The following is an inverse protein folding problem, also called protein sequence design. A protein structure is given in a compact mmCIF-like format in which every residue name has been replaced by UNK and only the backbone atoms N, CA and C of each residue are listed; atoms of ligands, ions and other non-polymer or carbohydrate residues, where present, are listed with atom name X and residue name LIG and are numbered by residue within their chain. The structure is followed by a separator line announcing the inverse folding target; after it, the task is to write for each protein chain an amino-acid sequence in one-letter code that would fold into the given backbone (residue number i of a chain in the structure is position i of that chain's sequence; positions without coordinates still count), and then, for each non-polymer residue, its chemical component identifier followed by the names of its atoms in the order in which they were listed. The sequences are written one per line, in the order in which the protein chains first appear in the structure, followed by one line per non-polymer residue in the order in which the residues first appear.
data_IF_205872819873
#
_entry.id   IF_205872819873
#
_cell.length_a   1.000
_cell.length_b   1.000
_cell.length_c   1.000
_cell.angle_alpha   90.00
_cell.angle_beta   90.00
_cell.angle_gamma   90.00
#
_symmetry.space_group_name_H-M   'P 1'
#
loop_
_entity.id
_entity.type
_entity.pdbx_description
1 polymer ?
#
# COMPACT_ATOMS: atom_id res chain seq x y z
N UNK A 1 2.08 11.44 9.48
CA UNK A 1 1.83 11.54 7.91
C UNK A 1 0.97 10.42 7.61
N UNK A 2 0.27 10.20 6.43
CA UNK A 2 -0.45 9.14 5.74
C UNK A 2 -1.89 9.36 5.68
N UNK A 3 -2.37 8.83 4.47
CA UNK A 3 -4.07 8.17 5.01
C UNK A 3 -4.04 6.75 4.66
N UNK A 4 -4.74 6.83 5.69
CA UNK A 4 -5.74 5.42 6.33
C UNK A 4 -6.55 4.83 5.34
N UNK A 5 -6.31 3.73 4.44
CA UNK A 5 -7.74 3.29 3.68
C UNK A 5 -7.68 1.97 4.41
N UNK A 6 -9.22 1.56 3.96
CA UNK A 6 -9.79 0.33 4.03
C UNK A 6 -9.07 -0.44 3.14
N UNK A 7 -8.44 -1.58 3.16
CA UNK A 7 -8.51 -2.64 2.49
C UNK A 7 -9.68 -3.61 1.84
N UNK A 8 -10.25 -4.33 1.14
CA UNK A 8 -11.41 -5.30 1.29
C UNK A 8 -11.05 -5.80 -0.67
N UNK A 9 -11.87 -6.84 -0.84
CA UNK A 9 -11.80 -7.65 -1.75
C UNK A 9 -13.35 -6.63 -2.23
N UNK A 10 -12.73 -5.55 -3.64
CA UNK A 10 -14.17 -5.24 -4.36
C UNK A 10 -15.10 -6.08 -4.95
N UNK A 11 -16.23 -6.51 -4.95
CA UNK A 11 -16.81 -7.59 -5.61
C UNK A 11 -17.34 -6.69 -6.71
N UNK A 12 -16.13 -6.80 -7.47
CA UNK A 12 -16.07 -5.58 -8.52
C UNK A 12 -15.18 -6.05 -10.11
N UNK A 13 -14.90 -7.38 -9.70
CA UNK A 13 -14.27 -8.48 -10.73
C UNK A 13 -13.80 -7.95 -12.34
N UNK A 14 -15.20 -7.52 -12.79
CA UNK A 14 -15.41 -6.63 -14.49
C UNK A 14 -14.84 -5.39 -14.36
N UNK A 15 -15.55 -4.94 -13.32
CA UNK A 15 -15.09 -3.58 -13.34
C UNK A 15 -13.06 -3.23 -13.66
N UNK A 16 -12.18 -4.90 -12.71
CA UNK A 16 -10.93 -4.56 -12.23
C UNK A 16 -10.35 -4.92 -13.85
N UNK A 17 -11.26 -5.89 -14.31
CA UNK A 17 -10.66 -6.19 -15.85
C UNK A 17 -11.04 -5.49 -16.80
N UNK A 18 -11.89 -4.30 -16.52
CA UNK A 18 -12.19 -3.15 -17.64
C UNK A 18 -11.12 -2.08 -17.48
N UNK A 19 -10.73 -2.26 -16.13
CA UNK A 19 -9.61 -0.87 -15.24
C UNK A 19 -8.20 -1.43 -15.80
N UNK A 20 -8.04 -2.29 -16.05
CA UNK A 20 -6.55 -3.22 -15.70
C UNK A 20 -6.03 -3.77 -17.01
N UNK A 21 -7.29 -3.56 -18.02
CA UNK A 21 -7.20 -4.20 -19.33
C UNK A 21 -6.79 -5.71 -19.36
N UNK A 22 -7.44 -6.21 -18.52
CA UNK A 22 -6.98 -7.65 -18.58
C UNK A 22 -8.21 -8.94 -19.33
N UNK A 23 -8.11 -8.88 -20.71
CA UNK A 23 -8.74 -10.25 -21.24
C UNK A 23 -8.30 -11.49 -20.50
N UNK A 24 -9.45 -12.32 -21.56
CA UNK A 24 -9.34 -13.64 -20.99
C UNK A 24 -7.93 -14.10 -20.35
N UNK A 25 -7.17 -13.66 -21.40
CA UNK A 25 -5.86 -15.37 -21.15
C UNK A 25 -4.80 -14.69 -19.69
N UNK A 26 -5.13 -13.41 -19.84
CA UNK A 26 -4.30 -12.52 -18.85
C UNK A 26 -4.81 -13.18 -17.14
N UNK A 27 -6.27 -12.77 -17.09
CA UNK A 27 -7.18 -13.61 -16.66
C UNK A 27 -7.17 -14.91 -15.94
N UNK A 28 -7.14 -15.80 -16.78
CA UNK A 28 -6.61 -17.07 -17.01
C UNK A 28 -5.11 -17.09 -16.12
N UNK A 29 -4.20 -16.42 -16.84
CA UNK A 29 -2.71 -16.37 -15.61
C UNK A 29 -2.99 -16.14 -14.67
N UNK A 30 -3.54 -15.00 -14.14
CA UNK A 30 -3.62 -14.53 -12.51
C UNK A 30 -4.39 -15.60 -12.21
N UNK A 31 -5.54 -16.29 -12.75
CA UNK A 31 -6.47 -17.84 -11.95
C UNK A 31 -5.39 -18.56 -11.19
N UNK A 32 -4.34 -18.94 -12.23
CA UNK A 32 -3.22 -20.60 -12.47
C UNK A 32 -2.33 -19.35 -11.05
N UNK A 33 -1.77 -18.55 -10.82
CA UNK A 33 -0.89 -17.92 -9.73
C UNK A 33 -2.02 -17.84 -8.50
N UNK A 34 -3.18 -17.58 -8.90
CA UNK A 34 -3.81 -17.57 -7.61
C UNK A 34 -4.03 -19.08 -7.01
N UNK A 35 -4.31 -19.63 -7.97
CA UNK A 35 -4.35 -21.28 -7.30
C UNK A 35 -3.42 -22.29 -6.73
N UNK A 36 -1.80 -21.58 -6.91
CA UNK A 36 -0.76 -21.95 -6.21
C UNK A 36 -0.80 -21.32 -4.90
N UNK A 37 -1.63 -20.56 -4.71
CA UNK A 37 -1.55 -19.84 -3.25
C UNK A 37 -1.01 -17.76 -3.32
N UNK A 38 -0.77 -17.67 -4.89
CA UNK A 38 0.08 -16.30 -4.77
C UNK A 38 -1.20 -15.32 -4.91
N UNK A 39 -1.67 -15.18 -3.86
CA UNK A 39 -2.84 -14.25 -4.02
C UNK A 39 -2.14 -12.49 -4.47
N UNK A 40 -1.31 -12.17 -3.80
CA UNK A 40 -0.33 -11.16 -3.90
C UNK A 40 -0.16 -10.58 -5.28
N UNK A 41 -0.57 -11.62 -6.33
CA UNK A 41 -0.48 -11.24 -7.46
C UNK A 41 -1.84 -10.47 -8.18
N UNK A 42 -2.74 -10.58 -7.25
CA UNK A 42 -4.15 -10.06 -7.95
C UNK A 42 -3.96 -8.46 -7.98
N UNK A 43 -4.10 -7.30 -8.76
CA UNK A 43 -3.94 -6.28 -9.01
C UNK A 43 -4.82 -5.67 -8.30
N UNK A 44 -4.85 -4.18 -7.45
CA UNK A 44 -5.34 -3.37 -6.64
C UNK A 44 -5.34 -2.08 -6.63
N UNK A 45 -6.72 -1.12 -6.45
CA UNK A 45 -6.81 -0.26 -6.97
C UNK A 45 -7.18 0.88 -5.59
N UNK A 46 -7.30 2.07 -5.27
CA UNK A 46 -8.16 2.70 -4.30
C UNK A 46 -8.87 3.77 -5.12
N UNK A 47 -9.74 4.05 -4.29
CA UNK A 47 -11.27 4.79 -4.73
C UNK A 47 -11.26 5.54 -3.57
N UNK A 48 -10.84 7.14 -4.48
CA UNK A 48 -11.50 8.19 -3.03
C UNK A 48 -12.38 9.10 -3.74
N UNK A 49 -13.21 9.27 -2.76
CA UNK A 49 -14.28 10.53 -3.09
C UNK A 49 -14.70 11.36 -2.44
N UNK A 50 -14.71 12.79 -2.39
CA UNK A 50 -14.81 13.68 -1.51
C UNK A 50 -16.65 14.00 -1.54
N UNK A 51 -16.38 14.18 0.40
CA UNK A 51 -18.04 14.85 0.07
C UNK A 51 -18.12 16.14 0.21
N UNK A 52 -18.98 16.48 -0.40
CA UNK A 52 -18.91 18.05 -0.14
C UNK A 52 -19.00 19.26 1.27
N UNK A 53 -18.63 18.43 2.39
CA UNK A 53 -18.61 19.15 3.76
C UNK A 53 -16.64 19.05 3.65
N UNK A 54 -16.17 18.78 3.41
CA UNK A 54 -14.48 18.45 3.31
C UNK A 54 -13.98 19.83 3.37
N UNK A 55 -13.44 20.62 4.34
CA UNK A 55 -12.62 21.59 4.34
C UNK A 55 -11.42 21.42 3.44
N UNK A 56 -11.47 22.84 2.69
CA UNK A 56 -10.55 22.79 2.18
C UNK A 56 -8.82 22.36 2.13
N UNK A 57 -8.42 22.16 4.07
CA UNK A 57 -7.04 22.43 4.50
C UNK A 57 -7.04 20.73 4.14
N UNK A 58 -8.16 19.65 4.51
CA UNK A 58 -8.30 18.80 4.53
C UNK A 58 -8.20 17.73 3.54
N UNK A 59 -8.57 18.53 2.79
CA UNK A 59 -8.51 18.26 1.12
C UNK A 59 -7.24 18.23 0.00
N UNK A 60 -6.98 19.47 0.23
CA UNK A 60 -5.63 19.59 0.05
C UNK A 60 -4.48 18.93 0.84
N UNK A 61 -4.62 18.60 1.87
CA UNK A 61 -3.88 17.48 2.85
C UNK A 61 -3.93 15.97 1.77
N UNK A 62 -5.18 15.59 1.52
CA UNK A 62 -5.59 14.39 1.08
C UNK A 62 -4.71 14.70 -0.49
N UNK A 63 -4.97 15.19 -1.19
CA UNK A 63 -4.27 15.00 -2.91
C UNK A 63 -2.76 15.66 -2.77
N UNK A 64 -2.00 16.68 -1.64
CA UNK A 64 -0.81 16.53 -1.40
C UNK A 64 -0.01 15.06 -0.85
N UNK A 65 -0.80 14.60 -0.07
CA UNK A 65 -0.12 13.28 0.50
C UNK A 65 -0.35 12.33 -0.66
N UNK A 66 -1.23 12.00 -1.52
CA UNK A 66 -1.34 11.18 -2.59
C UNK A 66 -0.34 11.40 -3.56
N UNK A 67 -0.06 12.77 -3.61
CA UNK A 67 1.05 13.04 -4.79
C UNK A 67 2.58 12.86 -4.44
N UNK A 68 2.63 13.04 -3.31
CA UNK A 68 4.05 12.76 -2.36
C UNK A 68 4.47 11.41 -2.68
N UNK A 69 3.00 10.24 -1.80
CA UNK A 69 3.58 8.75 -1.47
C UNK A 69 3.29 8.44 -3.33
N UNK A 70 2.90 9.00 -4.02
CA UNK A 70 3.19 8.69 -5.50
C UNK A 70 4.22 8.73 -6.50
N UNK A 71 5.05 9.61 -5.76
CA UNK A 71 6.46 10.54 -5.88
C UNK A 71 7.86 10.11 -5.24
N UNK A 72 7.63 9.92 -3.91
CA UNK A 72 8.61 9.15 -3.07
C UNK A 72 8.40 8.08 -2.54
N UNK A 73 7.11 7.74 -2.56
CA UNK A 73 6.71 6.10 -1.55
C UNK A 73 7.61 4.73 -2.26
N UNK A 74 8.18 4.98 -3.09
CA UNK A 74 9.30 3.81 -3.15
C UNK A 74 10.39 4.24 -2.46
N UNK A 75 10.81 5.28 -2.13
CA UNK A 75 11.81 5.73 -0.98
C UNK A 75 11.36 4.57 0.52
N UNK A 76 10.26 4.44 0.58
CA UNK A 76 10.10 3.48 1.57
C UNK A 76 10.09 2.18 1.36
N UNK A 77 9.69 1.60 0.08
CA UNK A 77 10.15 0.33 0.00
C UNK A 77 11.12 -1.01 0.89
N UNK A 78 12.47 -0.16 1.21
CA UNK A 78 13.58 -1.14 1.74
C UNK A 78 12.98 -1.00 3.57
N UNK A 79 12.16 -0.16 3.63
CA UNK A 79 11.60 -0.41 5.12
C UNK A 79 10.56 -1.52 5.33
N UNK A 80 10.10 -2.38 4.50
CA UNK A 80 9.16 -3.05 4.38
C UNK A 80 9.69 -4.59 3.99
N UNK A 81 9.03 -5.70 4.88
CA UNK A 81 9.17 -7.00 4.23
C UNK A 81 7.70 -7.38 3.23
N UNK A 82 7.79 -8.02 2.45
CA UNK A 82 7.05 -8.66 1.91
C UNK A 82 6.96 -10.27 2.14
N UNK A 83 5.86 -10.57 2.44
CA UNK A 83 5.70 -12.16 2.33
C UNK A 83 4.91 -12.34 1.41
N UNK A 84 5.42 -12.98 0.31
CA UNK A 84 4.51 -13.53 -1.04
C UNK A 84 3.73 -14.96 -1.28
N UNK A 85 3.28 -14.89 0.46
CA UNK A 85 2.31 -16.01 0.86
C UNK A 85 0.93 -15.38 1.07
N UNK A 86 1.19 -14.85 2.25
CA UNK A 86 -0.03 -14.05 2.02
C UNK A 86 -0.10 -12.54 1.61
N UNK A 87 0.71 -12.07 0.72
CA UNK A 87 0.18 -11.08 0.52
C UNK A 87 0.56 -9.69 1.07
N UNK A 88 1.13 -9.94 2.73
CA UNK A 88 1.17 -8.74 3.42
C UNK A 88 2.26 -8.22 3.53
N UNK A 89 2.31 -6.94 3.61
CA UNK A 89 3.95 -5.88 3.83
C UNK A 89 3.77 -5.23 5.26
N UNK A 90 4.73 -5.58 6.00
CA UNK A 90 4.80 -5.17 7.10
C UNK A 90 6.56 -4.30 7.62
N UNK A 91 6.78 -3.81 8.45
CA UNK A 91 7.89 -3.09 8.67
C UNK A 91 8.62 -3.68 10.34
N UNK A 92 9.61 -4.11 10.08
CA UNK A 92 10.54 -4.93 10.95
C UNK A 92 10.05 -6.22 10.83
N UNK A 93 9.66 -6.85 12.17
CA UNK A 93 9.68 -7.89 12.94
C UNK A 93 7.91 -8.10 13.68
N UNK A 94 7.52 -6.44 12.77
CA UNK A 94 6.18 -6.12 13.77
C UNK A 94 5.20 -6.45 13.26
N UNK A 95 4.75 -7.26 13.77
CA UNK A 95 2.83 -7.98 13.81
C UNK A 95 2.75 -6.79 14.21
N UNK A 96 1.26 -6.20 13.07
CA UNK A 96 0.50 -4.94 13.18
C UNK A 96 -0.67 -5.60 14.66
N UNK A 97 -0.14 -4.95 15.94
CA UNK A 97 -1.11 -5.47 16.37
C UNK A 97 -2.48 -4.24 16.51
N UNK A 98 -3.74 -5.31 16.50
CA UNK A 98 -4.85 -3.99 15.68
C UNK A 98 -5.30 -3.61 17.43
N UNK A 99 -5.89 -1.73 17.27
CA UNK A 99 -5.76 -1.08 17.92
C UNK A 99 -6.92 -1.34 19.02
N UNK A 100 -7.46 -2.15 18.55
CA UNK A 100 -9.14 -2.60 19.38
C UNK A 100 -8.88 -4.41 19.02
N UNK A 101 -9.30 -5.26 19.98
CA UNK A 101 -9.08 -6.54 20.23
C UNK A 101 -10.93 -6.66 20.72
N UNK A 102 -11.65 -8.47 20.50
CA UNK A 102 -12.89 -7.88 21.12
C UNK A 102 -12.39 -8.34 22.41
N UNK A 103 -11.64 -9.02 23.11
CA UNK A 103 -11.55 -8.68 24.26
C UNK A 103 -11.11 -7.56 25.04
N UNK A 104 -11.25 -6.45 24.30
CA UNK A 104 -11.52 -5.33 25.34
C UNK A 104 -13.10 -4.39 25.50
N UNK A 105 -13.76 -5.29 24.74
CA UNK A 105 -14.82 -4.79 24.57
C UNK A 105 -15.77 -5.90 26.18
N UNK A 106 -16.41 -5.01 27.16
CA UNK A 106 -17.16 -5.81 28.17
C UNK A 106 -18.86 -5.40 27.87
N UNK A 107 -19.45 -6.14 28.64
CA UNK A 107 -20.81 -6.00 28.96
C UNK A 107 -21.15 -5.72 30.39
N UNK A 108 -20.40 -5.43 31.27
CA UNK A 108 -20.30 -6.39 32.53
C UNK A 108 -21.48 -5.37 33.33
N UNK A 109 -21.72 -4.47 32.50
CA UNK A 109 -22.67 -3.29 33.48
C UNK A 109 -24.06 -2.90 32.81
N UNK A 110 -24.02 -4.45 31.91
CA UNK A 110 -25.50 -4.07 31.04
C UNK A 110 -25.32 -3.34 29.58
N UNK A 111 -24.38 -2.58 29.40
CA UNK A 111 -23.99 -1.82 28.36
C UNK A 111 -22.46 -1.87 27.98
N UNK A 112 -22.29 -1.83 26.23
CA UNK A 112 -21.11 -1.99 25.47
C UNK A 112 -19.91 -1.31 26.27
N UNK A 113 -19.27 -1.59 26.11
CA UNK A 113 -17.42 -0.98 27.72
C UNK A 113 -16.58 -0.98 26.53
N UNK A 114 -15.77 -0.13 25.97
CA UNK A 114 -14.72 -0.37 25.54
C UNK A 114 -13.57 1.34 25.50
N UNK A 115 -11.98 0.79 26.01
CA UNK A 115 -11.34 1.38 25.92
C UNK A 115 -11.02 2.33 24.92
N UNK A 116 -11.50 3.84 24.54
CA UNK A 116 -11.53 4.51 23.18
C UNK A 116 -10.34 5.09 23.00
N UNK A 117 -9.33 4.45 22.67
CA UNK A 117 -8.03 5.21 22.37
C UNK A 117 -8.04 6.23 21.28
N UNK A 118 -9.04 7.01 21.26
CA UNK A 118 -8.95 8.03 20.29
C UNK A 118 -8.46 9.74 20.40
N UNK A 119 -6.78 9.52 20.25
CA UNK A 119 -5.97 11.09 20.00
C UNK A 119 -6.29 11.31 18.81
N UNK A 120 -7.46 12.58 18.78
CA UNK A 120 -7.59 13.49 17.41
C UNK A 120 -6.29 14.73 17.29
N UNK A 121 -5.92 15.34 16.42
CA UNK A 121 -5.66 16.17 16.40
C UNK A 121 -6.48 17.81 15.07
N UNK A 122 -6.26 18.59 15.60
CA UNK A 122 -6.82 19.24 15.04
C UNK A 122 -6.53 19.84 13.20
N UNK A 123 -7.26 20.12 12.28
CA UNK A 123 -6.72 20.34 10.83
C UNK A 123 -5.62 21.30 10.58
N UNK A 124 -5.14 22.11 11.36
CA UNK A 124 -4.26 22.68 11.25
C UNK A 124 -3.16 22.37 11.72
N UNK A 125 -2.79 21.14 11.88
CA UNK A 125 -1.55 20.60 11.81
C UNK A 125 -1.38 20.06 10.43
N UNK A 126 -2.17 19.45 9.44
CA UNK A 126 -2.05 18.76 8.30
C UNK A 126 -0.80 19.28 7.45
N UNK A 127 -0.77 20.75 7.59
CA UNK A 127 0.74 21.19 6.59
C UNK A 127 1.48 20.41 7.21
N UNK A 128 1.93 20.78 8.57
CA UNK A 128 3.14 20.18 8.98
C UNK A 128 3.46 18.88 8.89
N UNK A 129 2.04 17.98 9.00
CA UNK A 129 2.54 16.82 8.25
C UNK A 129 3.14 16.17 7.28
N UNK A 130 2.79 17.02 6.35
CA UNK A 130 3.44 16.99 4.92
C UNK A 130 4.65 17.90 4.64
N UNK A 131 5.17 19.00 5.51
CA UNK A 131 6.18 19.10 5.48
C UNK A 131 7.64 18.00 6.33
N UNK A 132 6.98 17.20 7.38
CA UNK A 132 7.75 16.55 8.35
C UNK A 132 8.03 15.28 7.43
N UNK A 133 6.94 14.88 5.89
CA UNK A 133 6.75 13.42 5.63
C UNK A 133 7.92 13.69 4.47
N UNK A 134 8.29 14.86 4.11
CA UNK A 134 9.56 14.80 3.29
C UNK A 134 11.03 14.57 3.95
N UNK A 135 10.90 14.80 5.01
CA UNK A 135 12.29 14.02 5.99
C UNK A 135 11.88 13.05 5.79
N UNK A 136 10.84 11.94 6.58
CA UNK A 136 10.63 10.93 6.20
C UNK A 136 11.50 9.85 5.43
N UNK A 137 10.53 10.71 3.74
CA UNK A 137 11.24 9.81 2.18
C UNK A 137 12.67 10.36 2.74
N UNK A 138 12.97 11.05 2.80
CA UNK A 138 14.76 11.29 2.74
C UNK A 138 15.06 10.32 3.60
N UNK A 139 15.12 10.31 4.63
CA UNK A 139 15.96 9.50 5.51
C UNK A 139 15.62 8.07 5.59
N UNK A 140 14.45 7.69 4.87
CA UNK A 140 14.11 5.83 4.22
C UNK A 140 15.35 5.83 3.18
N UNK A 141 15.20 6.35 2.25
CA UNK A 141 16.30 6.74 1.53
C UNK A 141 17.57 6.18 1.51
N UNK A 142 17.79 7.26 2.23
CA UNK A 142 19.67 7.34 3.41
C UNK A 142 19.57 5.49 3.42
N UNK A 143 18.77 5.67 4.81
CA UNK A 143 18.89 4.19 5.61
C UNK A 143 18.98 3.22 4.85
N UNK A 144 18.20 2.98 3.32
CA UNK A 144 18.26 2.19 2.64
C UNK A 144 19.61 1.74 2.04
N UNK A 145 20.40 2.78 1.98
CA UNK A 145 21.86 2.50 1.37
C UNK A 145 22.40 1.92 1.87
N UNK A 146 23.19 0.78 0.76
CA UNK A 146 24.10 0.09 1.37
C UNK A 146 23.19 -0.93 2.34
N UNK A 147 22.07 -1.54 2.16
CA UNK A 147 21.18 -2.31 3.11
C UNK A 147 21.29 -3.50 2.38
N UNK A 148 21.48 -4.48 3.08
CA UNK A 148 21.32 -5.98 1.84
C UNK A 148 19.26 -6.19 2.39
N UNK A 149 18.67 -6.31 1.40
CA UNK A 149 17.20 -6.57 1.66
C UNK A 149 17.02 -7.99 0.72
N UNK A 150 16.97 -8.98 1.48
CA UNK A 150 16.49 -10.34 1.07
C UNK A 150 15.00 -10.11 -0.09
N UNK A 151 15.04 -10.95 -1.33
CA UNK A 151 14.19 -11.22 -2.43
C UNK A 151 13.70 -12.41 -2.55
N UNK A 152 12.25 -12.57 -2.38
CA UNK A 152 12.02 -13.54 -2.58
C UNK A 152 11.91 -14.18 -3.89
N UNK A 153 12.08 -15.19 -4.27
CA UNK A 153 12.03 -15.98 -5.23
C UNK A 153 11.00 -16.59 -6.00
N UNK A 154 10.52 -15.70 -7.64
CA UNK A 154 9.34 -15.81 -7.73
C UNK A 154 9.50 -17.04 -9.34
N UNK A 155 8.42 -17.49 -9.45
CA UNK A 155 8.45 -18.60 -11.16
C UNK A 155 8.75 -17.72 -11.82
N UNK A 156 9.21 -17.90 -13.24
CA UNK A 156 9.53 -17.10 -14.35
C UNK A 156 7.64 -16.50 -14.75
N UNK A 157 6.49 -17.48 -14.31
CA UNK A 157 5.34 -17.38 -14.61
C UNK A 157 4.55 -15.94 -13.87
N UNK A 158 5.01 -15.79 -12.47
CA UNK A 158 4.83 -14.71 -11.86
C UNK A 158 5.25 -13.57 -12.00
N UNK A 159 6.37 -13.63 -12.20
CA UNK A 159 7.06 -12.72 -12.46
C UNK A 159 6.20 -11.30 -13.93
N UNK A 160 6.27 -12.57 -14.82
CA UNK A 160 5.46 -12.01 -16.08
C UNK A 160 4.11 -10.93 -15.90
N UNK A 161 3.73 -11.70 -14.99
CA UNK A 161 2.39 -10.77 -14.19
C UNK A 161 2.76 -9.70 -12.85
N UNK A 162 3.57 -9.90 -12.25
CA UNK A 162 4.16 -8.76 -11.27
C UNK A 162 3.94 -7.61 -12.09
N UNK A 163 3.08 -6.93 -11.12
CA UNK A 163 2.91 -5.58 -11.46
C UNK A 163 3.33 -4.40 -10.40
N UNK A 164 3.93 -5.09 -9.51
CA UNK A 164 4.56 -3.93 -8.07
C UNK A 164 5.99 -4.56 -7.86
N UNK A 165 6.34 -3.59 -7.46
CA UNK A 165 8.11 -3.29 -6.86
C UNK A 165 8.48 -4.39 -5.97
N UNK A 166 9.40 -4.67 -5.55
CA UNK A 166 10.01 -5.69 -4.75
C UNK A 166 10.68 -4.74 -3.57
N UNK A 167 10.72 -4.44 -2.16
CA UNK A 167 11.65 -3.95 -1.70
C UNK A 167 13.32 -3.82 -1.65
N UNK A 168 13.58 -4.74 -2.49
CA UNK A 168 15.28 -4.87 -2.91
C UNK A 168 15.29 -3.96 -4.11
N UNK A 169 14.04 -3.92 -4.90
CA UNK A 169 14.24 -2.86 -6.17
C UNK A 169 14.05 -1.44 -5.96
N UNK A 170 13.91 -0.95 -5.15
CA UNK A 170 14.07 0.31 -4.85
C UNK A 170 14.76 1.36 -5.29
N UNK A 171 16.13 1.15 -5.51
CA UNK A 171 17.15 1.48 -6.06
C UNK A 171 17.20 1.97 -7.52
N UNK A 172 16.14 1.23 -8.66
CA UNK A 172 15.85 1.24 -9.73
C UNK A 172 14.95 2.48 -10.17
N UNK A 173 14.20 2.95 -9.21
CA UNK A 173 12.82 3.89 -9.05
C UNK A 173 14.13 5.53 -8.88
N UNK A 174 15.02 5.32 -7.96
CA UNK A 174 15.75 6.20 -7.45
C UNK A 174 17.31 6.74 -8.71
N UNK A 175 17.16 5.85 -9.61
CA UNK A 175 18.42 6.08 -11.13
C UNK A 175 17.17 6.52 -11.98
N UNK A 176 16.05 6.94 -11.91
CA UNK A 176 15.40 7.35 -13.15
C UNK A 176 15.44 6.13 -14.35
N UNK A 177 15.50 5.24 -13.90
CA UNK A 177 15.39 3.80 -14.62
C UNK A 177 14.05 2.90 -14.18
N UNK A 178 13.37 3.65 -14.62
CA UNK A 178 12.11 3.49 -15.31
C UNK A 178 12.66 2.48 -16.01
N UNK A 179 12.58 1.45 -15.77
CA UNK A 179 13.07 0.25 -17.22
C UNK A 179 12.12 -0.18 -17.81
N UNK A 180 12.28 0.02 -18.68
CA UNK A 180 10.79 -0.05 -19.90
C UNK A 180 9.70 -0.83 -19.75
N UNK A 181 10.86 -2.12 -18.61
CA UNK A 181 9.80 -3.47 -18.03
C UNK A 181 8.90 -2.65 -17.14
N UNK A 182 9.20 -1.92 -16.12
CA UNK A 182 8.09 -1.37 -15.42
C UNK A 182 7.20 -0.71 -15.65
N UNK A 183 7.27 0.11 -16.91
CA UNK A 183 5.72 0.69 -17.29
C UNK A 183 4.72 -0.31 -17.93
N UNK A 184 5.57 -1.16 -18.67
CA UNK A 184 4.90 -2.85 -18.96
C UNK A 184 4.43 -3.45 -18.23
N UNK A 185 5.05 -3.36 -16.59
CA UNK A 185 4.37 -4.09 -15.57
C UNK A 185 2.85 -3.43 -14.73
N UNK A 186 2.57 -2.34 -15.41
CA UNK A 186 2.06 -1.32 -14.44
C UNK A 186 0.46 -1.58 -15.71
N UNK A 187 -0.84 -2.42 -14.74
CA UNK A 187 -1.56 -2.85 -15.47
C UNK A 187 -2.59 -1.99 -16.75
N UNK A 188 -2.34 -0.37 -16.62
CA UNK A 188 -3.00 0.39 -17.31
C UNK A 188 -2.28 1.35 -18.39
N UNK A 189 -1.06 0.55 -18.90
CA UNK A 189 -0.21 1.10 -19.85
C UNK A 189 -0.98 0.22 -21.16
#
# INVERSE_FOLDING_TARGET
FGIQARGGCSCAGPYGHSLFRIGPEKSAAFDREVAKGNECIKPGWFRINFNYFISETAFDYIVKAIDMVATHGWKLLPAYNFDPQSGKWYVGDSVPEPPLRLTDISYATGAMEYRARRVTEPESVLPRYLHEALGVFEWAAENARGRQIETPEFSPDFEKLRWFPLPAEWDSYAAGETDADTSDRLPWD
#
